data_IF_487613982650
#
_entry.id   IF_487613982650
#
_cell.length_a   1.000
_cell.length_b   1.000
_cell.length_c   1.000
_cell.angle_alpha   90.00
_cell.angle_beta   90.00
_cell.angle_gamma   90.00
#
_symmetry.space_group_name_H-M   'P 1'
#
loop_
_entity.id
_entity.type
_entity.pdbx_description
1 polymer ?
#
# COMPACT_ATOMS: atom_id res chain seq x y z
N UNK A 1 -10.19 73.01 42.36
CA UNK A 1 -10.10 73.21 41.34
C UNK A 1 -8.61 72.44 40.23
N UNK A 2 -8.53 72.30 41.02
CA UNK A 2 -6.72 71.90 40.40
C UNK A 2 -6.85 70.17 40.34
N UNK A 3 -7.15 69.61 41.13
CA UNK A 3 -7.71 67.88 41.59
C UNK A 3 -8.39 67.36 40.36
N UNK A 4 -9.66 68.58 39.92
CA UNK A 4 -10.65 67.85 38.56
C UNK A 4 -9.98 68.02 37.60
N UNK A 5 -9.23 69.03 37.07
CA UNK A 5 -8.32 69.70 36.02
C UNK A 5 -7.34 67.87 35.82
N UNK A 6 -6.83 67.56 36.77
CA UNK A 6 -5.80 66.14 36.69
C UNK A 6 -6.55 65.14 36.46
N UNK A 7 -7.50 64.84 36.84
CA UNK A 7 -8.62 63.69 36.42
C UNK A 7 -9.17 63.86 35.05
N UNK A 8 -9.50 64.79 34.96
CA UNK A 8 -9.72 64.68 33.53
C UNK A 8 -9.08 64.98 32.47
N UNK A 9 -7.54 65.47 32.89
CA UNK A 9 -6.72 65.17 31.67
C UNK A 9 -6.23 63.77 32.01
N UNK A 10 -5.94 62.95 32.75
CA UNK A 10 -5.96 61.60 32.93
C UNK A 10 -6.88 60.80 32.25
N UNK A 11 -7.93 61.06 32.43
CA UNK A 11 -9.40 59.98 31.69
C UNK A 11 -8.91 60.57 30.12
N UNK A 12 -8.24 61.93 29.82
CA UNK A 12 -8.40 62.08 28.36
C UNK A 12 -6.92 61.24 27.70
N UNK A 13 -6.29 60.96 28.71
CA UNK A 13 -4.72 60.61 28.05
C UNK A 13 -5.06 58.90 28.44
N UNK A 14 -5.71 58.17 28.83
CA UNK A 14 -6.70 56.96 29.08
C UNK A 14 -6.95 56.48 27.38
N UNK A 15 -8.26 57.48 27.60
CA UNK A 15 -9.31 57.75 26.31
C UNK A 15 -8.30 57.60 24.99
N UNK A 16 -7.20 58.47 24.92
CA UNK A 16 -6.33 58.21 23.69
C UNK A 16 -5.92 56.87 23.91
N UNK A 17 -5.27 56.38 24.82
CA UNK A 17 -4.60 54.98 24.84
C UNK A 17 -5.18 53.76 24.66
N UNK A 18 -6.81 53.86 24.90
CA UNK A 18 -7.72 52.97 24.50
C UNK A 18 -8.24 52.72 23.51
N UNK A 19 -8.02 53.94 22.42
CA UNK A 19 -8.71 54.26 21.18
C UNK A 19 -7.57 54.55 19.77
N UNK A 20 -6.16 53.93 20.44
CA UNK A 20 -5.49 53.58 19.57
C UNK A 20 -5.46 51.25 19.13
N UNK A 21 -5.59 51.54 17.31
CA UNK A 21 -5.91 50.04 17.13
C UNK A 21 -4.51 49.97 17.61
N UNK A 22 -4.19 48.85 17.75
CA UNK A 22 -2.98 47.91 17.85
C UNK A 22 -3.20 46.82 17.02
N UNK A 23 -2.40 46.36 16.52
CA UNK A 23 -2.46 45.38 15.10
C UNK A 23 -1.76 44.12 16.27
N UNK A 24 -3.09 43.45 16.04
CA UNK A 24 -2.95 42.07 16.86
C UNK A 24 -2.29 41.21 15.53
N UNK A 25 -1.33 40.65 16.15
CA UNK A 25 -0.39 39.46 14.92
C UNK A 25 -1.21 38.22 15.10
N UNK A 26 -2.11 38.02 15.64
CA UNK A 26 -2.77 36.81 15.50
C UNK A 26 -2.18 36.08 14.04
N UNK A 27 -1.36 34.80 14.77
CA UNK A 27 -0.99 33.89 13.89
C UNK A 27 -1.87 32.67 12.96
N UNK A 28 -2.41 33.11 11.56
CA UNK A 28 -3.49 32.13 10.92
C UNK A 28 -2.33 30.71 10.89
N UNK A 29 -3.10 29.70 11.25
CA UNK A 29 -2.69 28.07 10.82
C UNK A 29 -3.42 27.80 9.71
N UNK A 30 -2.84 27.77 8.11
CA UNK A 30 -2.77 26.55 7.08
C UNK A 30 -2.64 25.23 7.26
N UNK A 31 -4.39 24.32 6.93
CA UNK A 31 -3.90 22.91 7.15
C UNK A 31 -4.53 22.14 5.97
N UNK A 32 -3.83 21.89 5.13
CA UNK A 32 -4.21 20.83 4.02
C UNK A 32 -4.17 19.61 3.94
N UNK A 33 -5.07 18.67 3.93
CA UNK A 33 -4.68 17.31 4.05
C UNK A 33 -5.09 16.68 2.33
N UNK A 34 -4.79 15.23 2.34
CA UNK A 34 -4.81 14.67 1.34
C UNK A 34 -5.14 12.95 1.61
N UNK A 35 -6.11 12.15 1.11
CA UNK A 35 -6.47 10.72 1.73
C UNK A 35 -5.94 10.10 0.41
N UNK A 36 -5.20 9.22 0.30
CA UNK A 36 -4.47 8.29 -0.48
C UNK A 36 -4.55 6.84 -0.30
N UNK A 37 -5.19 6.20 -0.53
CA UNK A 37 -5.05 4.84 -0.85
C UNK A 37 -3.50 4.11 -0.49
N UNK A 38 -2.97 3.76 0.73
CA UNK A 38 -1.61 2.58 0.34
C UNK A 38 -1.69 1.38 0.78
N UNK A 39 -1.01 0.89 -0.29
CA UNK A 39 -1.00 -0.49 -0.26
C UNK A 39 0.04 -1.44 0.60
N UNK A 40 -0.30 -1.88 1.33
CA UNK A 40 1.37 -3.01 2.46
C UNK A 40 1.19 -4.37 1.97
N UNK A 41 2.59 -4.47 1.28
CA UNK A 41 2.92 -6.16 1.31
C UNK A 41 3.34 -6.50 2.36
N UNK A 42 2.77 -7.91 2.79
CA UNK A 42 3.33 -8.85 3.68
C UNK A 42 4.06 -10.32 2.83
N UNK A 43 5.69 -10.18 3.14
CA UNK A 43 5.99 -11.41 2.72
C UNK A 43 6.80 -12.11 3.94
N UNK A 44 5.86 -13.55 3.41
CA UNK A 44 6.77 -14.65 4.53
C UNK A 44 7.73 -15.64 3.85
N UNK A 45 7.96 -16.50 4.36
CA UNK A 45 8.21 -17.90 3.64
C UNK A 45 6.95 -19.04 4.30
N UNK A 46 7.19 -20.32 3.66
CA UNK A 46 5.65 -20.80 4.25
C UNK A 46 6.13 -21.28 5.48
N UNK A 47 6.63 -21.41 5.86
CA UNK A 47 7.17 -21.49 7.07
C UNK A 47 6.68 -20.58 8.36
N UNK A 48 6.19 -19.49 7.93
CA UNK A 48 5.65 -18.22 8.36
C UNK A 48 7.11 -16.84 8.86
N UNK A 49 8.08 -17.24 8.48
CA UNK A 49 8.99 -16.39 9.17
C UNK A 49 9.43 -14.93 8.37
N UNK A 50 9.35 -13.77 8.47
CA UNK A 50 8.99 -12.62 8.10
C UNK A 50 10.38 -12.79 6.75
N UNK A 51 10.08 -12.60 5.48
CA UNK A 51 11.18 -12.07 4.41
C UNK A 51 11.64 -11.06 4.63
N UNK A 52 12.49 -10.82 5.63
CA UNK A 52 13.12 -9.43 5.84
C UNK A 52 14.27 -9.22 4.97
N UNK A 53 14.67 -7.82 4.94
CA UNK A 53 15.24 -7.36 3.59
C UNK A 53 15.49 -7.68 2.12
N UNK A 54 13.94 -8.73 1.79
CA UNK A 54 13.52 -8.91 0.85
C UNK A 54 13.46 -8.07 -0.36
N UNK A 55 14.12 -7.65 -1.81
CA UNK A 55 14.16 -7.23 -2.96
C UNK A 55 12.47 -7.19 -3.12
N UNK A 56 11.67 -5.77 -3.04
CA UNK A 56 10.47 -5.70 -4.15
C UNK A 56 10.90 -4.93 -5.22
N UNK A 57 10.18 -5.50 -6.19
CA UNK A 57 9.99 -4.30 -7.47
C UNK A 57 8.24 -4.38 -7.64
N UNK A 58 8.10 -3.12 -8.14
CA UNK A 58 6.76 -2.67 -8.31
C UNK A 58 6.53 -1.94 -9.78
N UNK A 59 5.74 -2.57 -10.24
CA UNK A 59 5.47 -2.69 -12.36
C UNK A 59 3.83 -2.00 -12.03
N UNK A 60 4.02 -0.60 -12.79
CA UNK A 60 2.74 -0.26 -13.09
C UNK A 60 1.65 -0.86 -14.21
N UNK A 61 0.67 -0.69 -14.33
CA UNK A 61 -0.38 -1.38 -15.47
C UNK A 61 0.13 -1.08 -16.36
N UNK A 62 0.58 0.52 -17.01
CA UNK A 62 1.10 0.95 -18.09
C UNK A 62 1.95 1.02 -18.76
N UNK A 63 3.47 0.32 -17.90
CA UNK A 63 4.52 -0.66 -18.40
C UNK A 63 5.01 -1.40 -17.38
N UNK A 64 4.69 -2.71 -17.59
CA UNK A 64 4.89 -3.93 -16.66
C UNK A 64 6.27 -4.44 -17.21
N UNK A 65 7.04 -4.21 -18.00
CA UNK A 65 8.41 -4.55 -18.53
C UNK A 65 9.38 -3.53 -17.65
N UNK A 66 8.97 -2.38 -17.57
CA UNK A 66 10.03 -1.29 -16.59
C UNK A 66 9.71 -1.22 -15.16
N UNK A 67 10.34 -1.17 -13.94
CA UNK A 67 9.80 -1.24 -12.73
C UNK A 67 9.70 0.52 -12.45
N UNK A 68 8.54 0.63 -12.04
CA UNK A 68 8.35 1.63 -11.62
C UNK A 68 8.72 2.26 -10.38
N UNK A 69 8.54 1.27 -9.58
CA UNK A 69 9.61 1.78 -7.77
C UNK A 69 9.93 -0.12 -7.73
N UNK A 70 11.55 0.41 -6.94
CA UNK A 70 11.86 -0.91 -6.19
C UNK A 70 12.48 -0.44 -4.85
N UNK A 71 12.59 -1.23 -4.39
CA UNK A 71 12.39 -1.50 -2.47
C UNK A 71 13.12 -2.21 -1.88
N UNK A 72 12.95 -2.28 -0.51
CA UNK A 72 13.35 -3.74 0.58
C UNK A 72 12.35 -3.90 1.25
N UNK A 73 12.20 -4.94 2.13
CA UNK A 73 11.54 -5.12 3.17
C UNK A 73 11.60 -4.91 4.47
N UNK A 74 11.01 -4.37 5.62
CA UNK A 74 11.62 -4.15 6.87
C UNK A 74 11.80 -5.52 7.39
N UNK A 75 12.11 -5.24 8.79
CA UNK A 75 12.58 -6.65 9.65
C UNK A 75 11.25 -7.86 9.63
N UNK A 76 10.57 -6.92 9.88
CA UNK A 76 8.58 -8.19 10.09
C UNK A 76 8.30 -8.71 8.03
N UNK A 77 9.21 -7.99 7.30
CA UNK A 77 9.06 -8.66 5.99
C UNK A 77 8.02 -7.77 4.99
N UNK A 78 7.77 -6.33 5.93
CA UNK A 78 6.55 -5.67 5.71
C UNK A 78 7.20 -4.44 4.40
N UNK A 79 6.19 -4.08 3.23
CA UNK A 79 6.57 -3.58 2.30
C UNK A 79 5.53 -2.02 1.97
N UNK A 80 5.22 -1.22 2.12
CA UNK A 80 4.47 -0.09 1.63
C UNK A 80 5.08 0.85 0.53
N UNK A 81 3.60 1.12 -0.49
CA UNK A 81 3.54 1.88 -1.33
C UNK A 81 2.66 2.45 -1.27
N UNK A 82 2.34 3.72 -2.03
CA UNK A 82 1.29 4.48 -2.51
C UNK A 82 1.05 4.41 -4.13
N UNK A 83 0.22 3.90 -4.73
CA UNK A 83 0.35 3.36 -6.02
C UNK A 83 -0.29 5.39 -6.64
N UNK A 84 0.29 5.16 -8.12
CA UNK A 84 -0.26 6.24 -8.32
C UNK A 84 -1.70 6.69 -8.71
N UNK A 85 -2.29 7.48 -8.27
CA UNK A 85 -4.00 7.52 -8.69
C UNK A 85 -4.30 7.39 -10.05
N UNK A 86 -3.54 8.19 -10.97
CA UNK A 86 -3.67 8.09 -12.19
C UNK A 86 -3.63 7.25 -13.39
N UNK A 87 -2.69 6.03 -12.66
CA UNK A 87 -2.83 5.16 -13.68
C UNK A 87 -3.32 3.90 -12.61
N UNK A 88 -5.03 3.54 -12.80
CA UNK A 88 -5.96 2.66 -12.61
C UNK A 88 -5.51 1.28 -13.39
N UNK A 89 -5.78 0.36 -12.96
CA UNK A 89 -5.58 -0.71 -13.46
C UNK A 89 -4.81 -2.04 -12.70
N UNK A 90 -4.35 -3.17 -13.27
CA UNK A 90 -3.42 -4.17 -12.41
C UNK A 90 -2.00 -4.11 -12.19
N UNK A 91 -1.89 -3.55 -10.94
CA UNK A 91 -0.38 -3.12 -10.60
C UNK A 91 0.51 -4.68 -9.95
N UNK A 92 1.69 -5.24 -10.09
CA UNK A 92 2.06 -5.80 -10.43
C UNK A 92 3.28 -5.60 -9.33
N UNK A 93 3.58 -6.61 -7.92
CA UNK A 93 4.49 -6.66 -6.79
C UNK A 93 5.21 -7.55 -7.30
N UNK A 94 6.27 -7.96 -7.63
CA UNK A 94 7.42 -8.95 -7.28
C UNK A 94 8.10 -8.79 -5.81
N UNK A 95 8.36 -10.04 -5.26
CA UNK A 95 8.83 -9.71 -4.04
C UNK A 95 10.05 -10.87 -3.94
N UNK A 96 11.34 -10.89 -3.84
CA UNK A 96 12.26 -11.92 -3.80
C UNK A 96 13.65 -11.47 -2.93
N UNK A 97 13.98 -12.85 -2.19
CA UNK A 97 15.18 -13.06 -1.15
C UNK A 97 15.63 -14.33 -1.80
N UNK A 98 17.12 -14.20 -1.73
CA UNK A 98 17.83 -15.71 -1.51
C UNK A 98 17.28 -17.19 -2.80
N UNK A 99 16.70 -16.71 -3.75
CA UNK A 99 15.90 -17.25 -4.71
C UNK A 99 14.32 -17.94 -4.77
N UNK A 100 14.06 -17.60 -3.38
CA UNK A 100 12.86 -17.10 -3.26
C UNK A 100 11.92 -16.32 -3.14
N UNK A 101 10.59 -16.40 -3.67
CA UNK A 101 10.01 -15.07 -4.07
C UNK A 101 8.29 -15.59 -4.51
N UNK A 102 7.42 -14.60 -4.95
CA UNK A 102 6.60 -14.29 -5.37
C UNK A 102 6.15 -13.13 -6.14
N UNK A 103 5.00 -13.20 -6.63
CA UNK A 103 4.04 -11.84 -7.40
C UNK A 103 2.70 -12.04 -7.15
N UNK A 104 2.36 -10.56 -6.84
CA UNK A 104 1.29 -10.23 -6.39
C UNK A 104 0.36 -9.50 -7.62
N UNK A 105 -0.92 -9.34 -7.89
CA UNK A 105 -1.67 -8.88 -8.99
C UNK A 105 -2.73 -7.90 -7.99
N UNK A 106 -2.35 -6.65 -8.00
CA UNK A 106 -3.25 -5.46 -7.11
C UNK A 106 -3.95 -5.03 -8.13
N UNK A 107 -5.45 -5.13 -7.81
CA UNK A 107 -5.79 -4.24 -9.05
C UNK A 107 -6.42 -3.03 -7.97
N UNK A 108 -6.01 -1.28 -8.73
CA UNK A 108 -6.08 -0.12 -8.31
C UNK A 108 -7.45 0.46 -8.86
N UNK A 109 -8.00 1.48 -8.39
CA UNK A 109 -9.11 2.30 -9.13
C UNK A 109 -10.13 1.36 -9.55
N UNK A 110 -10.53 0.29 -9.73
CA UNK A 110 -12.00 -0.45 -9.15
C UNK A 110 -12.10 -0.61 -7.10
N UNK A 111 -13.43 -1.05 -7.30
CA UNK A 111 -13.63 -1.10 -5.42
C UNK A 111 -13.44 -2.37 -5.70
N UNK A 112 -12.20 -2.39 -5.01
CA UNK A 112 -11.14 -4.04 -4.38
C UNK A 112 -11.71 -4.24 -3.25
N UNK A 113 -12.18 -5.10 -3.15
CA UNK A 113 -12.09 -6.43 -2.44
C UNK A 113 -11.28 -6.85 -1.86
N UNK A 114 -10.50 -6.84 -1.17
CA UNK A 114 -9.31 -7.08 -0.67
C UNK A 114 -9.08 -8.97 -1.27
N UNK A 115 -8.74 -9.49 -2.07
CA UNK A 115 -8.41 -10.59 -2.35
C UNK A 115 -7.20 -10.93 -2.09
N UNK A 116 -6.93 -11.80 -1.08
CA UNK A 116 -5.99 -12.57 -0.34
C UNK A 116 -5.53 -13.60 -1.54
N UNK A 117 -4.41 -13.04 -2.14
CA UNK A 117 -3.63 -13.44 -3.12
C UNK A 117 -2.24 -13.67 -2.94
N UNK A 118 -1.80 -14.93 -2.62
CA UNK A 118 -0.99 -16.06 -2.77
C UNK A 118 -1.07 -17.35 -2.26
N UNK A 119 -0.71 -17.95 -3.60
CA UNK A 119 0.20 -19.26 -3.66
C UNK A 119 -0.13 -20.34 -3.12
N UNK A 120 -1.32 -20.89 -3.44
CA UNK A 120 -1.91 -22.28 -2.73
C UNK A 120 -2.74 -23.18 -4.22
N UNK A 121 -2.52 -24.17 -4.49
CA UNK A 121 -3.51 -24.97 -5.48
C UNK A 121 -4.74 -25.25 -4.66
N UNK A 122 -5.68 -24.69 -4.79
CA UNK A 122 -7.24 -25.25 -4.62
C UNK A 122 -7.46 -26.48 -4.77
N UNK A 123 -8.20 -27.07 -3.76
CA UNK A 123 -8.27 -28.80 -3.52
C UNK A 123 -8.75 -29.51 -4.70
N UNK A 124 -9.91 -28.82 -5.69
CA UNK A 124 -10.10 -28.78 -6.77
C UNK A 124 -9.55 -29.34 -7.67
N UNK A 125 -8.48 -28.09 -7.64
CA UNK A 125 -6.83 -28.10 -8.44
C UNK A 125 -6.26 -29.44 -8.61
N UNK A 126 -5.84 -29.33 -7.33
CA UNK A 126 -4.90 -30.90 -6.66
C UNK A 126 -5.89 -32.53 -7.41
N UNK A 127 -7.48 -32.39 -7.01
CA UNK A 127 -7.90 -33.33 -7.62
C UNK A 127 -7.87 -33.73 -8.79
N UNK A 128 -7.92 -32.51 -9.33
CA UNK A 128 -8.25 -32.48 -11.41
C UNK A 128 -6.66 -33.04 -11.37
N UNK A 129 -5.52 -32.14 -11.36
CA UNK A 129 -4.51 -32.86 -11.80
C UNK A 129 -4.03 -34.30 -11.47
N UNK A 130 -4.43 -34.57 -10.34
CA UNK A 130 -4.05 -35.62 -9.53
C UNK A 130 -4.80 -37.18 -10.63
N UNK A 131 -5.70 -36.46 -10.84
CA UNK A 131 -7.03 -37.45 -12.00
C UNK A 131 -6.69 -37.23 -13.22
N UNK A 132 -5.78 -36.48 -13.80
CA UNK A 132 -5.09 -36.62 -15.15
C UNK A 132 -3.93 -37.42 -14.99
N UNK A 133 -2.96 -37.36 -13.86
CA UNK A 133 -1.84 -38.31 -13.77
C UNK A 133 -1.86 -39.57 -13.89
N UNK A 134 -3.36 -39.96 -12.73
CA UNK A 134 -3.93 -41.77 -12.12
C UNK A 134 -4.40 -41.83 -13.91
N UNK A 135 -5.15 -41.10 -14.67
CA UNK A 135 -5.16 -41.72 -15.97
C UNK A 135 -4.30 -41.75 -17.06
N UNK A 136 -3.20 -40.74 -17.20
CA UNK A 136 -2.25 -40.74 -17.73
C UNK A 136 -1.32 -42.16 -18.09
N UNK A 137 -1.45 -42.73 -16.46
CA UNK A 137 -0.68 -44.03 -16.24
C UNK A 137 -1.63 -45.16 -16.47
N UNK A 138 -2.87 -45.22 -16.38
CA UNK A 138 -3.63 -46.09 -16.82
C UNK A 138 -3.84 -46.15 -18.55
N UNK A 139 -4.19 -45.07 -19.03
CA UNK A 139 -4.08 -44.92 -20.65
C UNK A 139 -2.52 -45.89 -21.24
N UNK A 140 -1.46 -45.34 -20.43
CA UNK A 140 -0.30 -46.13 -21.05
C UNK A 140 0.00 -47.36 -21.05
N UNK A 141 -0.91 -47.93 -19.92
CA UNK A 141 -0.74 -48.89 -19.50
C UNK A 141 -1.68 -49.68 -20.30
N UNK A 142 -3.03 -49.97 -20.16
CA UNK A 142 -3.77 -50.19 -21.70
C UNK A 142 -2.76 -50.00 -22.90
N UNK A 143 -2.78 -49.12 -23.79
CA UNK A 143 -1.74 -48.89 -24.56
C UNK A 143 -1.06 -50.21 -25.10
N UNK A 144 0.35 -50.28 -24.17
CA UNK A 144 0.85 -51.64 -24.01
C UNK A 144 0.09 -53.21 -23.48
N UNK A 145 -1.00 -53.08 -23.05
CA UNK A 145 -1.95 -54.58 -22.85
C UNK A 145 -2.36 -54.90 -23.88
N UNK A 146 -2.62 -54.06 -25.19
CA UNK A 146 -3.40 -54.38 -26.24
C UNK A 146 -2.11 -55.04 -27.85
N UNK A 147 -0.45 -54.51 -27.09
CA UNK A 147 0.09 -55.12 -28.33
C UNK A 147 0.70 -56.39 -28.36
N UNK A 148 0.70 -56.54 -26.68
CA UNK A 148 0.91 -58.33 -26.52
C UNK A 148 -0.03 -59.55 -26.52
N UNK A 149 -0.70 -59.21 -27.16
CA UNK A 149 -2.30 -60.16 -27.71
C UNK A 149 -1.92 -59.71 -29.16
#
# INVERSE_FOLDING_TARGET
MVVRLRLVTALVWLLVMLALPLTAYAHGVIVDYMVDTTIKIVARYDTGEPMAGAQVVVYAPDDPAVPWLTGVCDEEGCFTFTPDASKPGIWVVQVRKAGHGGMVHIPVGESVAATTGVGGFSVLQIVLMSMCVIWGFVGTALYFSRRGA
#
